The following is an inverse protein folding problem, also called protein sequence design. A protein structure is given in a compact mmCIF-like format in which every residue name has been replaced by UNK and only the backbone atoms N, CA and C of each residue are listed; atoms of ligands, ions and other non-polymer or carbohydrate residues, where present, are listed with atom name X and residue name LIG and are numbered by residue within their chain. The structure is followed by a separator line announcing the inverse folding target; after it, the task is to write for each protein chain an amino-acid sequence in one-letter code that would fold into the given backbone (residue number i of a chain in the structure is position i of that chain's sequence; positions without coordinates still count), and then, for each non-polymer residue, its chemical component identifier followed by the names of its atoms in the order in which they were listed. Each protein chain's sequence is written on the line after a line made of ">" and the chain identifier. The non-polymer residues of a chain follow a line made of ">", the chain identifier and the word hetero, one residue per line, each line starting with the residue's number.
data_IF_590447990194
#
_entry.id   IF_590447990194
#
_cell.length_a   1.000
_cell.length_b   1.000
_cell.length_c   1.000
_cell.angle_alpha   90.00
_cell.angle_beta   90.00
_cell.angle_gamma   90.00
#
_symmetry.space_group_name_H-M   'P 1'
#
loop_
_entity.id
_entity.type
_entity.pdbx_description
1 polymer ?
#
# COMPACT_ATOMS: atom_id res chain seq x y z
N UNK A 1 8.24 17.00 -25.28
CA UNK A 1 7.80 17.00 -24.25
C UNK A 1 8.73 16.78 -23.08
N UNK A 2 8.83 17.40 -21.92
CA UNK A 2 9.64 16.82 -20.60
C UNK A 2 9.47 15.17 -20.45
N UNK A 3 10.79 14.40 -20.37
CA UNK A 3 11.38 13.72 -19.50
C UNK A 3 10.35 13.10 -18.67
N UNK A 4 9.25 12.39 -18.29
CA UNK A 4 8.91 12.03 -16.91
C UNK A 4 9.68 11.23 -16.55
N UNK A 5 10.09 11.76 -15.28
CA UNK A 5 11.14 10.82 -13.77
C UNK A 5 9.56 10.46 -12.91
N UNK A 6 9.65 8.79 -12.91
CA UNK A 6 9.29 8.44 -11.83
C UNK A 6 10.36 7.59 -10.78
N UNK A 7 10.02 7.89 -9.53
CA UNK A 7 10.86 7.32 -8.60
C UNK A 7 9.91 6.72 -7.82
N UNK A 8 10.05 5.08 -7.35
CA UNK A 8 9.83 4.25 -6.38
C UNK A 8 10.66 3.83 -5.40
N UNK A 9 9.90 4.36 -4.46
CA UNK A 9 10.59 4.26 -2.47
C UNK A 9 9.90 3.11 -2.39
N UNK A 10 10.15 1.85 -2.09
CA UNK A 10 10.14 0.76 -1.66
C UNK A 10 10.61 0.35 -0.30
N UNK A 11 10.91 -0.94 0.01
CA UNK A 11 10.84 -1.72 1.17
C UNK A 11 9.99 -1.52 2.62
N UNK A 12 10.36 -2.15 3.69
CA UNK A 12 9.86 -2.38 5.23
C UNK A 12 8.56 -0.93 5.23
N UNK A 13 7.50 -1.11 5.72
CA UNK A 13 6.68 -0.22 6.12
C UNK A 13 7.45 0.58 7.82
N UNK A 14 7.09 1.54 7.58
CA UNK A 14 7.71 2.64 9.04
C UNK A 14 9.46 2.67 8.44
N UNK A 15 9.86 2.70 7.54
CA UNK A 15 10.94 2.84 6.61
C UNK A 15 11.43 4.34 7.01
N UNK A 16 10.50 4.86 6.36
CA UNK A 16 10.28 6.78 6.28
C UNK A 16 10.00 7.45 5.04
N UNK A 17 9.57 6.51 4.52
CA UNK A 17 9.71 6.61 2.58
C UNK A 17 8.46 7.80 2.74
N UNK A 18 7.55 8.04 3.42
CA UNK A 18 6.52 9.33 3.14
C UNK A 18 7.30 10.85 3.85
N UNK A 19 8.50 10.68 4.79
CA UNK A 19 9.46 11.33 5.49
C UNK A 19 10.46 11.72 3.52
N UNK A 20 10.95 10.68 3.23
CA UNK A 20 11.47 11.12 1.79
C UNK A 20 10.68 11.95 0.95
N UNK A 21 9.23 11.39 0.72
CA UNK A 21 8.54 12.21 -0.29
C UNK A 21 8.34 13.57 0.40
N UNK A 22 8.37 13.85 1.54
CA UNK A 22 7.93 15.05 2.37
C UNK A 22 9.18 16.21 1.96
N UNK A 23 10.16 16.06 2.05
CA UNK A 23 11.28 16.54 1.57
C UNK A 23 11.46 16.35 -0.40
N UNK A 24 11.38 16.01 -0.82
CA UNK A 24 10.77 15.56 -2.32
C UNK A 24 10.08 16.88 -2.51
N UNK A 25 8.81 17.03 -2.09
CA UNK A 25 7.49 17.46 -2.56
C UNK A 25 7.94 19.00 -2.78
N UNK A 26 9.23 19.37 -2.46
CA UNK A 26 9.91 20.86 -2.47
C UNK A 26 10.85 21.27 -3.64
N UNK A 27 10.84 19.67 -4.13
CA UNK A 27 11.93 19.59 -5.89
C UNK A 27 10.83 19.62 -6.68
N UNK A 28 9.59 19.52 -6.69
CA UNK A 28 8.64 19.39 -7.30
C UNK A 28 8.25 17.74 -7.67
N UNK A 29 8.29 17.13 -6.72
CA UNK A 29 7.64 15.52 -7.14
C UNK A 29 6.03 15.55 -6.69
N UNK A 30 5.62 15.10 -7.47
CA UNK A 30 4.01 15.02 -7.27
C UNK A 30 3.88 13.20 -6.59
N UNK A 31 3.37 13.16 -5.27
CA UNK A 31 3.03 12.23 -4.54
C UNK A 31 1.87 10.99 -5.64
N UNK A 32 2.38 9.91 -5.30
CA UNK A 32 1.30 8.79 -6.00
C UNK A 32 2.12 7.11 -4.63
N UNK A 33 0.57 6.55 -4.81
CA UNK A 33 0.89 5.32 -4.16
C UNK A 33 -0.48 4.25 -5.01
N UNK A 34 0.67 3.25 -5.01
CA UNK A 34 -0.29 1.87 -5.32
C UNK A 34 -2.05 2.03 -5.04
N UNK A 35 -1.44 1.90 -3.51
CA UNK A 35 -3.33 1.67 -2.80
C UNK A 35 -4.16 2.95 -2.47
N UNK A 36 -4.01 3.99 -3.70
CA UNK A 36 -4.80 5.06 -3.54
C UNK A 36 -5.70 5.02 -4.20
N UNK A 37 -5.76 4.24 -5.73
CA UNK A 37 -6.60 3.87 -6.12
C UNK A 37 -7.66 3.14 -5.87
N UNK A 38 -6.90 1.77 -5.50
CA UNK A 38 -8.05 1.13 -4.17
C UNK A 38 -8.78 1.96 -3.09
N UNK A 39 -8.29 2.50 -2.60
CA UNK A 39 -8.44 3.42 -1.44
C UNK A 39 -10.12 4.22 -2.49
N UNK A 40 -9.76 4.96 -3.17
CA UNK A 40 -10.57 5.77 -3.93
C UNK A 40 -11.83 5.30 -4.64
N UNK A 41 -11.38 3.45 -5.03
CA UNK A 41 -12.91 2.84 -4.93
C UNK A 41 -13.43 2.59 -4.07
N UNK A 42 -12.73 2.16 -2.99
CA UNK A 42 -13.57 1.52 -1.98
C UNK A 42 -14.11 2.41 -1.44
N UNK A 43 -14.03 4.10 -1.42
CA UNK A 43 -14.95 5.03 -0.98
C UNK A 43 -16.06 5.38 -1.88
N UNK A 44 -16.01 4.87 -3.12
CA UNK A 44 -16.72 5.29 -4.06
C UNK A 44 -18.09 4.11 -3.72
N UNK A 45 -17.14 2.77 -3.91
CA UNK A 45 -18.44 1.41 -3.87
C UNK A 45 -18.87 0.70 -2.75
N UNK A 46 -18.35 1.50 -1.45
CA UNK A 46 -18.75 1.10 -0.23
C UNK A 46 -19.04 2.58 0.70
N UNK A 47 -18.99 3.67 0.00
CA UNK A 47 -19.67 4.74 1.22
C UNK A 47 -18.51 4.95 1.94
N UNK A 48 -17.48 4.74 1.88
CA UNK A 48 -16.70 4.98 2.97
C UNK A 48 -16.08 6.53 3.18
N UNK A 49 -16.22 7.36 3.83
CA UNK A 49 -15.49 8.56 4.25
C UNK A 49 -14.23 8.56 3.83
N UNK A 50 -13.61 9.56 3.71
CA UNK A 50 -11.67 9.78 3.87
C UNK A 50 -11.39 9.16 4.63
N UNK A 51 -12.15 9.87 6.09
CA UNK A 51 -11.30 9.29 7.63
C UNK A 51 -11.24 7.97 7.72
N UNK A 52 -12.04 7.38 7.35
CA UNK A 52 -12.05 5.90 7.26
C UNK A 52 -11.00 5.10 6.43
N UNK A 53 -11.00 6.16 5.50
CA UNK A 53 -9.69 5.07 4.58
C UNK A 53 -8.24 5.59 4.96
N UNK A 54 -8.10 7.10 4.82
CA UNK A 54 -6.89 7.69 5.02
C UNK A 54 -6.72 8.46 6.75
N UNK A 55 -7.47 8.36 7.27
CA UNK A 55 -7.29 8.53 8.69
C UNK A 55 -7.60 7.23 9.88
N UNK A 56 -7.59 7.85 10.69
CA UNK A 56 -7.73 6.95 12.26
C UNK A 56 -9.07 6.70 12.36
N UNK A 57 -10.49 6.56 11.31
CA UNK A 57 -11.38 5.38 11.04
C UNK A 57 -11.20 4.38 10.54
N UNK A 58 -9.99 3.92 10.37
CA UNK A 58 -9.79 2.42 9.49
C UNK A 58 -10.40 1.53 10.38
N UNK A 59 -9.73 1.00 11.42
CA UNK A 59 -9.92 0.17 12.60
C UNK A 59 -11.29 0.01 13.44
N UNK A 60 -12.13 0.79 13.08
CA UNK A 60 -13.69 1.32 13.60
C UNK A 60 -14.45 0.53 12.81
N UNK A 61 -14.92 -0.38 13.48
CA UNK A 61 -16.20 -1.36 12.77
C UNK A 61 -17.28 -0.64 12.08
N UNK A 62 -17.88 -0.72 10.87
CA UNK A 62 -18.87 -0.06 10.19
C UNK A 62 -20.09 -1.17 10.18
N UNK A 63 -21.18 -1.08 11.26
CA UNK A 63 -22.66 -1.91 11.00
C UNK A 63 -22.88 -1.94 9.93
N UNK A 64 -22.90 -0.94 9.07
CA UNK A 64 -23.04 -1.51 7.51
C UNK A 64 -22.95 -2.63 7.34
N UNK A 65 -21.66 -2.84 7.31
CA UNK A 65 -20.79 -4.01 6.43
C UNK A 65 -21.12 -5.56 7.42
N UNK A 66 -21.70 -6.51 7.71
CA UNK A 66 -21.72 -7.48 8.74
C UNK A 66 -20.94 -8.45 7.92
N UNK A 67 -19.95 -8.95 8.46
CA UNK A 67 -18.54 -9.84 8.89
C UNK A 67 -18.94 -11.26 8.05
N UNK A 68 -19.16 -11.27 7.27
CA UNK A 68 -19.90 -12.57 6.77
C UNK A 68 -17.75 -13.42 5.86
N UNK A 69 -17.23 -13.11 5.96
CA UNK A 69 -15.86 -13.49 5.49
C UNK A 69 -15.01 -14.25 6.80
N UNK A 70 -15.10 -13.27 7.63
CA UNK A 70 -13.89 -14.18 8.85
C UNK A 70 -15.21 -14.88 9.87
N UNK A 71 -15.68 -15.28 9.46
CA UNK A 71 -16.68 -16.04 10.27
C UNK A 71 -15.66 -17.54 10.67
N UNK A 72 -15.58 -17.68 11.59
CA UNK A 72 -14.81 -18.74 11.87
C UNK A 72 -16.25 -19.99 12.25
N UNK A 73 -15.84 -21.36 11.51
CA UNK A 73 -16.44 -22.41 12.05
C UNK A 73 -15.88 -22.77 13.20
N UNK A 74 -16.80 -22.66 14.23
CA UNK A 74 -16.47 -23.40 15.35
C UNK A 74 -16.75 -24.64 15.68
N UNK A 75 -15.98 -25.42 15.81
CA UNK A 75 -16.47 -27.14 16.25
C UNK A 75 -17.14 -27.12 17.35
N UNK A 76 -18.33 -27.38 16.94
CA UNK A 76 -18.99 -27.93 18.70
C UNK A 76 -18.72 -28.83 19.67
N UNK A 77 -19.06 -29.40 20.44
CA UNK A 77 -18.81 -30.34 21.78
C UNK A 77 -18.72 -31.46 21.15
N UNK A 78 -19.49 -31.85 19.57
CA UNK A 78 -19.57 -32.99 19.38
C UNK A 78 -18.46 -33.33 18.47
N UNK A 79 -17.84 -32.36 18.17
CA UNK A 79 -16.70 -32.05 16.84
C UNK A 79 -17.40 -31.75 15.33
N UNK A 80 -18.57 -31.47 15.49
CA UNK A 80 -19.33 -30.97 14.21
C UNK A 80 -18.76 -29.29 13.59
N UNK A 81 -18.51 -29.02 12.60
CA UNK A 81 -18.00 -27.42 11.99
C UNK A 81 -19.46 -27.04 11.72
N UNK A 82 -19.73 -26.33 12.93
CA UNK A 82 -21.00 -25.02 12.66
C UNK A 82 -20.85 -23.86 12.29
N UNK A 83 -21.78 -22.89 11.67
CA UNK A 83 -21.66 -21.62 11.17
C UNK A 83 -21.88 -21.03 12.46
N UNK A 84 -20.79 -20.10 13.06
CA UNK A 84 -21.13 -19.33 14.11
C UNK A 84 -22.61 -18.18 14.06
N UNK A 85 -22.86 -17.74 13.11
CA UNK A 85 -24.38 -17.27 12.84
C UNK A 85 -25.51 -18.47 13.33
N UNK A 86 -25.22 -19.56 13.25
CA UNK A 86 -26.32 -20.45 13.88
C UNK A 86 -26.33 -20.71 15.25
N UNK A 87 -25.42 -20.42 15.83
CA UNK A 87 -25.24 -20.49 17.34
C UNK A 87 -26.26 -19.50 18.02
N UNK A 88 -26.61 -20.05 19.42
CA UNK A 88 -27.06 -18.54 20.39
C UNK A 88 -26.02 -17.68 20.29
N UNK A 89 -26.26 -16.52 20.72
CA UNK A 89 -25.59 -15.39 20.77
C UNK A 89 -24.78 -15.26 21.84
N UNK A 90 -24.55 -16.43 23.18
CA UNK A 90 -23.32 -16.40 24.05
C UNK A 90 -22.41 -17.47 23.48
N UNK A 91 -22.45 -17.88 22.50
CA UNK A 91 -21.39 -18.58 21.79
C UNK A 91 -20.10 -17.87 21.16
N UNK A 92 -20.55 -16.45 20.48
CA UNK A 92 -19.98 -15.31 20.22
C UNK A 92 -19.11 -14.61 21.19
N UNK A 93 -18.83 -15.09 22.16
CA UNK A 93 -17.86 -14.11 23.25
C UNK A 93 -16.74 -15.26 22.83
N UNK A 94 -16.95 -16.30 22.50
CA UNK A 94 -15.31 -17.16 22.28
C UNK A 94 -14.17 -16.87 22.21
N UNK A 95 -14.15 -16.44 21.03
CA UNK A 95 -13.28 -15.31 20.51
C UNK A 95 -13.09 -13.75 20.83
N UNK A 96 -12.47 -13.16 21.49
CA UNK A 96 -11.92 -11.66 21.64
C UNK A 96 -11.73 -11.45 20.49
N UNK A 97 -10.97 -11.62 19.48
CA UNK A 97 -10.97 -11.35 18.19
C UNK A 97 -11.43 -11.37 16.99
N UNK A 98 -12.99 -11.70 17.48
CA UNK A 98 -13.74 -11.82 16.54
C UNK A 98 -14.99 -10.49 15.93
N UNK A 99 -14.76 -9.84 15.10
CA UNK A 99 -15.49 -8.70 14.85
C UNK A 99 -16.68 -9.08 13.92
N UNK A 100 -18.12 -8.55 14.69
CA UNK A 100 -19.09 -8.90 13.91
C UNK A 100 -19.27 -8.21 12.92
N UNK A 101 -19.03 -6.62 12.73
CA UNK A 101 -18.87 -6.34 10.90
C UNK A 101 -17.37 -6.09 10.62
N UNK A 102 -16.81 -5.74 9.36
CA UNK A 102 -16.16 -5.11 8.61
C UNK A 102 -15.36 -4.22 9.20
N UNK A 103 -14.08 -3.93 9.26
CA UNK A 103 -13.82 -2.49 9.73
C UNK A 103 -13.32 -2.13 8.06
N UNK A 104 -13.10 -0.52 8.26
CA UNK A 104 -12.59 0.17 6.42
C UNK A 104 -11.31 -0.96 6.00
N UNK A 105 -10.48 -0.86 7.20
CA UNK A 105 -9.13 -1.98 6.79
C UNK A 105 -9.24 -3.19 5.91
N UNK A 106 -10.31 -4.00 7.15
CA UNK A 106 -10.81 -5.42 6.07
C UNK A 106 -11.40 -5.35 5.02
N UNK A 107 -12.18 -4.22 4.94
CA UNK A 107 -12.87 -4.08 3.42
C UNK A 107 -11.67 -3.59 2.68
N UNK A 108 -10.97 -2.60 2.88
CA UNK A 108 -9.75 -2.53 1.45
C UNK A 108 -9.07 -3.70 1.54
N UNK A 109 -8.49 -4.70 2.63
CA UNK A 109 -7.81 -6.01 2.12
C UNK A 109 -8.37 -6.71 1.40
N UNK A 110 -9.80 -7.36 1.57
CA UNK A 110 -10.54 -8.23 1.24
C UNK A 110 -10.51 -7.56 -0.52
N UNK A 111 -11.03 -6.74 -0.82
CA UNK A 111 -11.49 -5.79 -2.03
C UNK A 111 -10.40 -6.10 -3.20
N UNK A 112 -8.62 -5.77 -2.26
CA UNK A 112 -7.47 -5.10 -2.87
C UNK A 112 -7.40 -6.90 -3.34
N UNK A 113 -7.49 -7.84 -2.30
CA UNK A 113 -7.37 -9.27 -2.59
C UNK A 113 -7.84 -9.84 -3.98
N UNK A 114 -9.26 -9.74 -3.41
CA UNK A 114 -10.29 -10.10 -5.27
C UNK A 114 -10.22 -9.58 -6.07
N UNK A 115 -9.47 -8.06 -6.27
CA UNK A 115 -9.02 -7.50 -7.80
C UNK A 115 -7.75 -8.56 -8.14
N UNK A 116 -6.45 -8.45 -7.16
CA UNK A 116 -5.66 -8.95 -7.41
C UNK A 116 -5.78 -10.20 -8.11
N UNK A 117 -6.57 -11.13 -7.34
CA UNK A 117 -7.34 -12.56 -7.78
C UNK A 117 -7.54 -12.71 -8.93
N UNK A 118 -8.46 -12.02 -9.65
CA UNK A 118 -8.83 -11.39 -10.91
C UNK A 118 -7.32 -11.05 -12.16
N UNK A 119 -6.63 -10.24 -11.68
CA UNK A 119 -5.28 -9.56 -12.56
C UNK A 119 -4.08 -9.15 -11.29
N UNK A 120 -3.10 -10.06 -11.22
CA UNK A 120 -1.87 -9.52 -10.24
C UNK A 120 -1.48 -8.51 -10.45
N UNK A 121 -1.02 -7.75 -11.55
CA UNK A 121 -0.75 -6.40 -11.61
C UNK A 121 -1.74 -5.29 -11.79
N UNK A 122 -2.68 -5.39 -11.26
CA UNK A 122 -4.32 -4.39 -11.27
C UNK A 122 -3.69 -3.14 -11.01
N UNK A 123 -3.49 -3.21 -9.93
CA UNK A 123 -2.64 -2.04 -8.81
C UNK A 123 -1.63 -1.27 -9.70
N UNK A 124 -1.07 -1.75 -10.26
CA UNK A 124 0.27 -1.36 -10.83
C UNK A 124 -0.14 -0.83 -11.91
N UNK A 125 -0.51 -1.61 -12.46
CA UNK A 125 -1.50 -1.70 -14.28
C UNK A 125 -1.92 0.17 -14.15
N UNK A 126 -2.94 -0.04 -13.33
CA UNK A 126 -3.72 1.12 -13.33
C UNK A 126 -3.42 2.85 -12.70
N UNK A 127 -1.83 2.87 -12.25
CA UNK A 127 -1.31 3.82 -12.15
C UNK A 127 -0.41 4.16 -13.12
N UNK A 128 -0.01 3.44 -13.49
CA UNK A 128 1.24 3.68 -14.75
C UNK A 128 0.07 3.66 -16.14
N UNK A 129 -1.06 3.21 -16.55
CA UNK A 129 -2.16 3.72 -17.38
C UNK A 129 -3.09 4.70 -17.13
N UNK A 130 -3.10 4.70 -16.14
CA UNK A 130 -4.15 5.88 -15.48
C UNK A 130 -3.84 7.44 -14.72
N UNK A 131 -3.44 7.04 -14.10
CA UNK A 131 -2.97 8.22 -12.66
C UNK A 131 -1.89 8.76 -12.77
N UNK A 132 -0.78 8.16 -13.83
CA UNK A 132 0.47 9.12 -14.31
C UNK A 132 0.43 10.09 -15.44
N UNK A 133 -0.17 9.09 -16.62
CA UNK A 133 -0.75 9.93 -17.75
C UNK A 133 -1.47 11.56 -17.61
N UNK A 134 -2.50 11.00 -16.13
CA UNK A 134 -3.07 12.26 -15.78
C UNK A 134 -2.42 13.32 -15.23
N UNK A 135 -1.34 12.70 -14.51
CA UNK A 135 -0.68 13.68 -13.35
C UNK A 135 0.46 14.73 -14.68
N UNK A 136 0.73 14.12 -15.55
CA UNK A 136 1.73 14.32 -16.36
C UNK A 136 0.66 15.40 -16.93
N UNK A 137 -0.48 15.08 -17.56
CA UNK A 137 -1.53 16.07 -18.45
C UNK A 137 -1.68 17.59 -17.66
N UNK A 138 -1.55 17.58 -16.23
CA UNK A 138 -2.06 18.44 -15.33
C UNK A 138 -0.28 19.46 -15.01
N UNK A 139 1.01 18.89 -16.09
CA UNK A 139 2.42 19.52 -16.21
C UNK A 139 3.56 19.23 -15.44
N UNK A 140 2.91 17.90 -14.72
CA UNK A 140 3.98 17.48 -13.37
C UNK A 140 5.03 16.23 -14.61
N UNK A 141 6.03 16.72 -14.37
CA UNK A 141 7.45 15.68 -14.88
C UNK A 141 8.02 14.92 -13.94
N UNK A 142 7.57 15.04 -12.88
CA UNK A 142 8.45 14.53 -11.39
C UNK A 142 7.15 13.54 -10.86
N UNK A 143 7.17 11.88 -10.57
CA UNK A 143 6.29 11.62 -9.44
C UNK A 143 6.94 10.59 -9.07
N UNK A 144 6.27 10.60 -7.37
CA UNK A 144 7.03 9.67 -6.46
C UNK A 144 6.30 8.73 -5.97
N UNK A 145 6.37 7.33 -6.19
CA UNK A 145 5.36 6.41 -5.63
C UNK A 145 5.97 6.29 -4.27
N UNK A 146 5.13 6.02 -2.96
CA UNK A 146 5.78 6.14 -2.05
C UNK A 146 5.22 4.71 -1.01
N UNK A 147 4.60 3.65 -1.70
CA UNK A 147 4.48 2.24 -1.64
C UNK A 147 4.64 1.19 -1.90
N UNK A 148 5.38 1.28 -2.77
CA UNK A 148 6.11 0.08 -3.41
C UNK A 148 6.50 -1.22 -2.70
N UNK A 149 5.99 -2.32 -2.92
CA UNK A 149 6.24 -3.96 -2.07
C UNK A 149 5.93 -4.83 -2.82
N UNK A 150 6.06 -4.90 -3.99
CA UNK A 150 6.05 -6.26 -4.67
C UNK A 150 6.24 -6.09 -5.70
N UNK A 151 7.34 -7.06 -6.02
CA UNK A 151 8.11 -7.29 -7.65
C UNK A 151 7.54 -7.31 -8.38
N UNK A 152 6.06 -8.04 -8.67
CA UNK A 152 5.26 -7.36 -9.77
C UNK A 152 5.01 -5.87 -10.57
N UNK A 153 4.75 -5.10 -9.15
CA UNK A 153 4.80 -3.27 -9.09
C UNK A 153 6.57 -3.23 -9.89
N UNK A 154 7.31 -3.04 -9.08
CA UNK A 154 8.92 -3.01 -10.11
C UNK A 154 8.95 -3.19 -11.43
N UNK A 155 8.18 -4.69 -12.09
CA UNK A 155 7.94 -5.37 -13.14
C UNK A 155 7.07 -4.45 -14.67
N UNK A 156 5.98 -4.23 -13.90
CA UNK A 156 4.76 -3.29 -14.62
C UNK A 156 5.44 -2.24 -14.78
N UNK A 157 6.44 -1.03 -13.97
CA UNK A 157 7.00 -0.22 -14.07
C UNK A 157 8.17 -0.26 -14.87
N UNK A 158 8.99 -0.84 -14.72
CA UNK A 158 9.80 -1.27 -16.10
C UNK A 158 9.75 -1.65 -17.37
N UNK A 159 8.43 -2.55 -17.75
CA UNK A 159 7.95 -2.72 -18.71
C UNK A 159 7.63 -0.67 -19.16
N UNK A 160 6.59 -0.53 -18.56
CA UNK A 160 6.36 1.11 -18.66
C UNK A 160 7.51 2.04 -19.30
N UNK A 161 8.48 1.92 -18.41
CA UNK A 161 9.78 2.73 -19.02
C UNK A 161 10.14 2.77 -20.33
N UNK A 162 10.29 1.31 -20.19
CA UNK A 162 10.85 0.80 -21.70
C UNK A 162 9.80 0.92 -23.24
N UNK A 163 8.79 1.25 -22.35
CA UNK A 163 7.33 1.21 -24.06
C UNK A 163 7.90 3.03 -24.16
N UNK A 164 7.67 3.65 -23.05
CA UNK A 164 7.61 5.11 -23.31
C UNK A 164 8.93 5.80 -23.20
N UNK A 165 10.23 5.29 -23.37
CA UNK A 165 11.31 6.13 -22.69
C UNK A 165 11.57 6.74 -21.71
N UNK A 166 10.56 7.30 -20.61
CA UNK A 166 10.24 7.82 -19.48
C UNK A 166 11.48 7.25 -18.60
N UNK A 167 12.09 8.11 -17.73
CA UNK A 167 12.64 7.70 -16.79
C UNK A 167 12.22 7.05 -15.40
N UNK A 168 13.26 5.95 -14.84
CA UNK A 168 12.45 5.28 -13.48
C UNK A 168 13.47 4.50 -12.68
N UNK A 169 13.62 5.36 -11.65
CA UNK A 169 14.44 5.03 -10.32
C UNK A 169 13.56 4.15 -9.24
N UNK A 170 14.63 3.30 -8.84
CA UNK A 170 13.52 2.27 -7.57
C UNK A 170 14.84 2.13 -6.57
N UNK A 171 14.38 3.59 -5.48
CA UNK A 171 14.98 3.45 -4.46
C UNK A 171 14.42 2.55 -2.91
N UNK A 172 15.69 1.50 -2.22
CA UNK A 172 15.33 1.32 -1.17
C UNK A 172 15.33 2.37 0.14
N UNK A 173 14.45 2.38 0.87
CA UNK A 173 14.40 3.37 1.99
C UNK A 173 14.72 2.31 3.31
N UNK A 174 15.60 1.99 3.94
CA UNK A 174 16.05 1.65 5.06
C UNK A 174 16.27 2.33 6.11
N UNK A 175 15.79 1.74 7.40
CA UNK A 175 15.48 2.16 8.63
C UNK A 175 16.32 1.22 9.62
N UNK A 176 17.18 1.27 9.78
CA UNK A 176 17.41 0.01 10.84
C UNK A 176 17.08 -0.09 12.12
N UNK A 177 16.89 -1.19 12.68
CA UNK A 177 15.99 -1.19 14.00
C UNK A 177 14.41 -0.81 13.90
N UNK A 178 14.11 -0.92 12.78
CA UNK A 178 11.80 -0.74 12.61
C UNK A 178 12.30 -2.52 12.63
N UNK A 179 11.11 -2.36 13.11
CA UNK A 179 10.32 -3.89 12.86
C UNK A 179 9.10 -3.56 12.05
N UNK A 180 8.28 -4.24 11.24
CA UNK A 180 6.90 -4.51 10.76
C UNK A 180 6.32 -4.46 11.85
N UNK A 181 4.86 -3.69 12.22
CA UNK A 181 4.12 -3.93 12.94
C UNK A 181 2.90 -4.97 12.60
N UNK A 182 3.45 -5.43 11.11
CA UNK A 182 2.42 -6.48 10.78
C UNK A 182 2.94 -7.94 11.21
N UNK A 183 2.00 -8.92 11.31
CA UNK A 183 2.46 -10.23 11.64
C UNK A 183 3.43 -10.68 10.89
N UNK A 184 4.36 -11.72 11.26
CA UNK A 184 5.36 -12.53 10.80
C UNK A 184 4.62 -13.15 9.80
N UNK A 185 5.58 -13.14 8.38
CA UNK A 185 4.77 -13.71 6.95
C UNK A 185 3.47 -12.80 6.09
N UNK A 186 3.33 -11.18 6.74
CA UNK A 186 2.98 -10.31 5.26
C UNK A 186 3.54 -10.63 4.34
N UNK A 187 3.27 -10.87 2.97
CA UNK A 187 4.09 -10.81 2.11
C UNK A 187 4.09 -9.35 1.49
N UNK A 188 3.83 -8.27 1.87
CA UNK A 188 4.18 -6.89 1.48
C UNK A 188 4.91 -6.51 2.37
N UNK A 189 5.66 -7.20 3.57
CA UNK A 189 6.71 -6.65 4.03
C UNK A 189 8.08 -7.63 3.68
N UNK A 190 7.86 -8.95 2.66
CA UNK A 190 8.62 -9.96 2.56
C UNK A 190 9.24 -9.92 1.19
N UNK A 191 7.98 -9.66 0.56
CA UNK A 191 8.35 -9.51 -1.34
C UNK A 191 9.54 -9.25 -1.69
N UNK A 192 10.09 -7.88 -1.31
CA UNK A 192 11.16 -7.43 -1.70
C UNK A 192 12.62 -7.30 -0.84
N UNK A 193 12.69 -8.75 -0.14
CA UNK A 193 13.62 -8.93 0.55
C UNK A 193 15.14 -9.56 -0.34
N UNK A 194 14.85 -10.42 -1.58
CA UNK A 194 15.52 -10.20 -2.16
C UNK A 194 15.36 -9.64 -3.50
N UNK A 195 14.96 -8.29 -3.48
CA UNK A 195 14.36 -8.01 -4.82
C UNK A 195 15.98 -7.36 -5.59
N UNK A 196 16.38 -7.20 -6.43
CA UNK A 196 17.60 -6.84 -6.81
C UNK A 196 17.57 -5.76 -7.81
N UNK A 197 16.37 -4.89 -8.05
CA UNK A 197 16.39 -4.36 -9.19
C UNK A 197 16.28 -2.41 -8.72
N UNK A 198 16.90 -2.44 -7.55
CA UNK A 198 17.47 -1.05 -6.75
C UNK A 198 18.47 -0.16 -7.16
N UNK A 199 17.88 1.35 -7.92
CA UNK A 199 19.27 2.04 -8.48
C UNK A 199 20.03 2.80 -7.10
N UNK A 200 19.35 2.64 -6.23
CA UNK A 200 20.05 2.70 -4.99
C UNK A 200 19.27 2.76 -3.43
N UNK A 201 20.00 3.30 -2.29
CA UNK A 201 19.53 2.82 -1.40
C UNK A 201 19.27 4.55 -0.18
N UNK A 202 18.24 4.50 0.20
CA UNK A 202 18.43 5.55 1.31
C UNK A 202 18.25 4.92 2.48
N UNK A 203 19.47 5.43 3.54
CA UNK A 203 19.76 5.41 4.61
C UNK A 203 19.03 6.22 5.77
N UNK A 204 17.99 5.72 6.51
CA UNK A 204 17.35 6.29 7.30
C UNK A 204 17.37 6.04 9.20
N UNK A 205 18.71 5.62 9.20
CA UNK A 205 19.79 5.68 10.23
C UNK A 205 20.26 6.62 11.39
N UNK A 206 20.03 8.01 10.82
CA UNK A 206 20.25 9.09 11.45
C UNK A 206 19.53 10.33 12.00
N UNK A 207 19.58 11.35 11.49
CA UNK A 207 18.63 12.26 12.16
C UNK A 207 17.57 12.82 10.89
N UNK A 208 16.40 13.80 11.14
CA UNK A 208 15.59 14.28 10.11
C UNK A 208 16.41 14.96 9.07
N UNK A 209 17.40 16.16 9.59
CA UNK A 209 18.14 16.98 8.79
C UNK A 209 19.07 16.10 7.62
N UNK A 210 19.58 14.75 8.59
CA UNK A 210 20.44 14.00 7.22
C UNK A 210 19.87 13.02 6.57
N UNK A 211 18.79 12.53 6.79
CA UNK A 211 17.39 12.47 5.69
C UNK A 211 17.74 13.32 4.76
N UNK A 212 16.75 14.74 4.72
CA UNK A 212 16.86 15.47 3.79
C UNK A 212 17.80 15.94 3.49
N UNK A 213 18.88 16.32 3.75
CA UNK A 213 20.03 16.54 2.70
C UNK A 213 20.65 15.37 2.22
N UNK A 214 20.06 14.19 2.49
CA UNK A 214 20.40 12.56 1.68
C UNK A 214 19.18 12.75 0.54
N UNK A 215 17.69 13.25 0.63
CA UNK A 215 17.12 13.84 -0.35
C UNK A 215 17.00 14.07 -1.23
N UNK A 216 17.37 15.30 -0.85
CA UNK A 216 17.57 16.82 -1.02
C UNK A 216 18.81 16.47 -2.73
N UNK A 217 20.03 16.43 -1.87
CA UNK A 217 21.59 16.13 -2.79
C UNK A 217 21.11 14.95 -3.83
N UNK A 218 20.06 13.63 -3.65
CA UNK A 218 19.77 12.66 -4.52
C UNK A 218 18.86 13.26 -5.85
N UNK A 219 17.94 14.21 -5.55
CA UNK A 219 16.87 14.71 -5.92
C UNK A 219 16.69 15.95 -6.79
N UNK A 220 17.31 16.73 -6.55
CA UNK A 220 17.73 18.29 -6.91
C UNK A 220 18.16 17.79 -8.32
N UNK A 221 18.75 16.97 -8.53
CA UNK A 221 19.40 17.02 -9.93
C UNK A 221 18.61 16.37 -11.29
N UNK A 222 17.53 15.91 -10.92
CA UNK A 222 16.52 15.54 -11.36
C UNK A 222 15.39 16.75 -12.03
#
# INVERSE_FOLDING_TARGET
>A
MKDLTVVMLGHKSLAGKDTVFSFAEGLGFKRVAFADSLKYQCMDIFNLTHDQVFGSGKDIMDERYPNNVDQEFIEDNRGSVVNAYELPTPTYIANPDYKPFLTPRRILQLYGQYCRSLYKDVWASYIFTNTIPKIQAEGHDKIMITDFRFKNEATVAQRWAEETGNNLLIYKVNRPGVFAKTAAGDESENDLNDFEGWTGEILNDSTLDSLEQTTVSLFSSI
#
